data_IF_427378150921
#
_entry.id   IF_427378150921
#
_cell.length_a   1.000
_cell.length_b   1.000
_cell.length_c   1.000
_cell.angle_alpha   90.00
_cell.angle_beta   90.00
_cell.angle_gamma   90.00
#
_symmetry.space_group_name_H-M   'P 1'
#
loop_
_entity.id
_entity.type
_entity.pdbx_description
1 polymer ?
#
# COMPACT_ATOMS: atom_id res chain seq x y z
N UNK A 1 20.77 -15.95 -13.02
CA UNK A 1 21.22 -14.97 -13.23
C UNK A 1 22.15 -14.83 -13.87
N UNK A 2 23.09 -13.59 -14.31
CA UNK A 2 24.33 -12.69 -15.02
C UNK A 2 24.53 -11.79 -14.50
N UNK A 3 25.56 -11.19 -14.95
CA UNK A 3 26.30 -9.93 -14.64
C UNK A 3 26.64 -9.23 -15.60
N UNK A 4 27.34 -8.32 -15.32
CA UNK A 4 28.00 -7.36 -16.05
C UNK A 4 29.09 -6.44 -15.30
N UNK A 5 30.11 -6.37 -16.21
CA UNK A 5 31.63 -5.76 -15.77
C UNK A 5 31.61 -4.72 -16.51
N UNK A 6 31.88 -3.08 -15.92
CA UNK A 6 32.40 -2.11 -15.88
C UNK A 6 33.19 -1.61 -15.32
N UNK A 7 33.87 0.21 -15.37
CA UNK A 7 34.74 0.85 -14.47
C UNK A 7 34.17 1.27 -13.11
N UNK A 8 32.86 1.23 -13.16
CA UNK A 8 32.19 1.19 -12.24
C UNK A 8 31.91 0.77 -11.14
N UNK A 9 31.85 -0.60 -11.52
CA UNK A 9 31.93 -1.69 -10.89
C UNK A 9 31.52 -3.40 -11.64
N UNK A 10 30.96 -4.30 -10.43
CA UNK A 10 29.85 -5.71 -10.99
C UNK A 10 28.53 -5.10 -11.07
N UNK A 11 27.54 -5.14 -11.59
CA UNK A 11 26.12 -5.43 -11.79
C UNK A 11 25.63 -6.76 -11.80
N UNK A 12 25.15 -7.21 -10.52
CA UNK A 12 24.72 -8.69 -10.59
C UNK A 12 23.52 -8.60 -11.17
N UNK A 13 22.80 -9.04 -11.54
CA UNK A 13 21.24 -9.31 -12.12
C UNK A 13 20.77 -10.46 -12.43
N UNK A 14 19.76 -10.45 -11.12
CA UNK A 14 18.69 -11.67 -10.68
C UNK A 14 17.31 -11.60 -11.30
N UNK A 15 16.83 -12.49 -12.21
CA UNK A 15 15.74 -13.06 -12.54
C UNK A 15 14.78 -13.69 -11.05
N UNK A 16 13.80 -13.17 -10.54
CA UNK A 16 13.11 -13.80 -9.49
C UNK A 16 11.50 -14.22 -10.15
N UNK A 17 10.70 -15.39 -9.27
CA UNK A 17 9.68 -15.55 -10.07
C UNK A 17 8.84 -15.16 -9.11
N UNK A 18 8.72 -13.88 -7.82
CA UNK A 18 7.71 -13.40 -7.44
C UNK A 18 8.25 -12.31 -6.23
N UNK A 19 7.91 -11.58 -5.09
CA UNK A 19 8.49 -10.74 -4.54
C UNK A 19 9.49 -11.16 -3.53
N UNK A 20 10.98 -10.55 -3.39
CA UNK A 20 11.32 -10.97 -2.79
C UNK A 20 12.45 -9.97 -1.90
N UNK A 21 12.80 -10.19 -0.70
CA UNK A 21 13.93 -9.32 -0.02
C UNK A 21 14.93 -10.31 -0.18
N UNK A 22 16.34 -8.93 0.11
CA UNK A 22 17.46 -10.06 -0.32
C UNK A 22 18.50 -9.72 1.05
N UNK A 23 19.00 -10.43 1.76
CA UNK A 23 20.10 -9.72 2.57
C UNK A 23 21.48 -10.34 2.08
N UNK A 24 22.37 -9.88 2.49
CA UNK A 24 23.96 -9.90 1.93
C UNK A 24 25.09 -10.11 2.86
N UNK A 25 25.77 -10.63 3.02
CA UNK A 25 26.94 -10.78 4.11
C UNK A 25 27.88 -11.17 3.08
N UNK A 26 28.79 -10.45 3.55
CA UNK A 26 30.55 -10.60 2.91
C UNK A 26 31.41 -10.96 4.15
N UNK A 27 31.86 -12.17 3.65
CA UNK A 27 32.73 -12.93 4.38
C UNK A 27 33.72 -13.82 3.93
N UNK A 28 35.58 -13.63 4.30
CA UNK A 28 36.47 -14.17 3.60
C UNK A 28 36.63 -13.97 2.35
N UNK A 29 36.15 -12.50 1.59
CA UNK A 29 36.42 -12.48 0.22
C UNK A 29 34.91 -12.62 -0.35
N UNK A 30 34.27 -13.54 0.16
CA UNK A 30 33.01 -14.01 -0.22
C UNK A 30 31.93 -13.49 -0.30
N UNK A 31 30.90 -12.85 -1.45
CA UNK A 31 29.76 -12.31 -1.26
C UNK A 31 28.81 -13.48 -1.13
N UNK A 32 27.63 -13.46 -0.06
CA UNK A 32 26.30 -14.35 -0.04
C UNK A 32 25.35 -13.41 -0.24
N UNK A 33 24.57 -13.83 -0.97
CA UNK A 33 23.04 -12.81 -1.30
C UNK A 33 22.10 -14.49 -1.25
N UNK A 34 21.17 -13.70 -0.26
CA UNK A 34 20.18 -14.27 0.32
C UNK A 34 18.61 -14.18 0.00
N UNK A 35 17.99 -14.77 -1.09
CA UNK A 35 16.61 -13.83 -1.04
C UNK A 35 15.49 -14.60 -0.44
N UNK A 36 14.99 -13.98 -0.25
CA UNK A 36 13.70 -14.46 1.15
C UNK A 36 12.12 -13.63 0.93
N UNK A 37 11.19 -14.72 1.11
CA UNK A 37 9.88 -14.09 1.10
C UNK A 37 10.17 -13.10 2.60
N UNK A 38 9.21 -11.96 1.78
CA UNK A 38 8.56 -10.96 2.80
C UNK A 38 8.46 -11.34 4.15
N UNK A 39 7.61 -12.35 4.24
CA UNK A 39 6.97 -13.34 5.95
C UNK A 39 8.21 -14.36 6.56
N UNK A 40 9.36 -14.10 5.66
CA UNK A 40 10.53 -14.53 6.19
C UNK A 40 11.49 -13.54 7.04
N UNK A 41 11.03 -12.57 6.34
CA UNK A 41 12.11 -11.15 7.20
C UNK A 41 11.11 -10.79 7.95
N UNK A 42 10.00 -10.25 7.58
CA UNK A 42 9.12 -9.13 8.70
C UNK A 42 7.97 -10.06 9.07
N UNK A 43 7.53 -9.59 10.54
CA UNK A 43 6.82 -10.79 11.39
C UNK A 43 5.10 -9.33 10.90
N UNK A 44 5.26 -8.34 10.57
CA UNK A 44 4.25 -7.60 10.17
C UNK A 44 3.98 -6.78 8.38
N UNK A 45 3.42 -6.93 8.01
CA UNK A 45 3.16 -6.42 6.71
C UNK A 45 2.40 -6.06 6.41
N UNK A 46 2.50 -4.65 5.76
CA UNK A 46 0.86 -3.83 5.20
C UNK A 46 1.23 -3.53 4.07
N UNK A 47 0.32 -3.31 2.91
CA UNK A 47 0.13 -2.69 1.82
C UNK A 47 -0.61 -2.00 1.63
N UNK A 48 -0.09 -0.43 1.47
CA UNK A 48 -0.68 0.68 0.89
C UNK A 48 -0.74 1.34 -0.43
N UNK A 49 -2.17 1.13 -0.64
CA UNK A 49 -3.19 0.84 -2.26
C UNK A 49 -3.25 2.39 -2.31
N UNK A 50 -2.80 3.50 -2.77
CA UNK A 50 -3.30 4.61 -3.52
C UNK A 50 -3.56 5.18 -4.93
N UNK A 51 -4.78 4.87 -4.50
CA UNK A 51 -5.74 4.51 -5.48
C UNK A 51 -5.45 5.97 -6.99
N UNK A 52 -6.00 5.04 -8.06
CA UNK A 52 -5.71 6.38 -9.04
C UNK A 52 -3.94 6.32 -9.69
N UNK A 53 -3.86 7.62 -10.63
CA UNK A 53 -2.92 7.42 -10.95
C UNK A 53 -2.26 7.71 -12.38
N UNK A 54 -1.24 8.24 -12.82
CA UNK A 54 -0.94 8.45 -14.39
C UNK A 54 -1.76 8.67 -15.30
N UNK A 55 -2.78 8.53 -16.28
CA UNK A 55 -3.75 8.37 -16.90
C UNK A 55 -5.44 8.89 -15.81
N UNK A 56 -4.95 8.04 -15.37
CA UNK A 56 -6.64 7.89 -14.65
C UNK A 56 -5.92 9.24 -13.40
N UNK A 57 -6.90 10.16 -13.38
CA UNK A 57 -6.95 11.56 -12.67
C UNK A 57 -7.91 11.11 -11.37
N UNK A 58 -8.68 10.00 -11.23
CA UNK A 58 -9.80 10.03 -10.02
C UNK A 58 -10.79 11.36 -10.34
N UNK A 59 -11.22 11.97 -9.30
CA UNK A 59 -11.96 12.91 -9.22
C UNK A 59 -11.48 13.87 -8.93
N UNK A 60 -11.81 15.29 -10.07
CA UNK A 60 -10.86 16.64 -9.73
C UNK A 60 -12.00 17.86 -9.73
N UNK A 61 -11.25 18.50 -8.52
CA UNK A 61 -12.35 19.74 -8.10
C UNK A 61 -11.02 21.01 -7.58
N UNK A 62 -11.99 22.32 -8.22
CA UNK A 62 -10.80 23.26 -8.01
C UNK A 62 -9.53 23.15 -8.08
N UNK A 63 -8.95 22.33 -9.27
CA UNK A 63 -7.90 22.29 -9.38
C UNK A 63 -7.17 20.90 -9.10
N UNK A 64 -7.63 20.01 -7.79
CA UNK A 64 -7.26 19.11 -7.07
C UNK A 64 -7.12 17.87 -7.68
N UNK A 65 -6.59 17.27 -8.03
CA UNK A 65 -6.54 15.72 -8.55
C UNK A 65 -6.52 14.67 -7.47
N UNK A 66 -7.19 13.39 -7.27
CA UNK A 66 -7.88 12.77 -6.93
C UNK A 66 -6.68 12.10 -6.46
N UNK A 67 -5.55 11.24 -7.69
CA UNK A 67 -4.60 10.83 -7.92
C UNK A 67 -3.26 11.36 -6.87
N UNK A 68 -3.17 12.74 -7.04
CA UNK A 68 -2.00 13.34 -5.98
C UNK A 68 -2.15 13.73 -4.94
N UNK A 69 -3.73 13.75 -4.33
CA UNK A 69 -3.80 13.83 -2.89
C UNK A 69 -3.67 11.96 -2.74
N UNK A 70 -4.22 11.15 -3.11
CA UNK A 70 -3.38 9.94 -2.75
C UNK A 70 -1.92 9.54 -2.56
N UNK A 71 -1.56 10.03 -3.87
CA UNK A 71 -0.16 9.58 -3.45
C UNK A 71 0.68 10.21 -2.57
N UNK A 72 0.01 11.48 -2.51
CA UNK A 72 0.81 12.54 -1.24
C UNK A 72 0.65 12.04 0.07
N UNK A 73 -0.77 11.41 0.46
CA UNK A 73 -1.32 10.61 1.93
C UNK A 73 -0.19 9.66 2.41
N UNK A 74 -0.11 9.00 1.00
CA UNK A 74 0.87 7.69 0.83
C UNK A 74 2.36 7.70 1.11
N UNK A 75 2.67 9.10 0.71
CA UNK A 75 4.05 9.50 0.57
C UNK A 75 4.28 9.73 2.30
N UNK A 76 3.48 10.51 2.92
CA UNK A 76 3.47 11.05 4.19
C UNK A 76 3.51 9.62 5.43
N UNK A 77 2.76 8.96 5.06
CA UNK A 77 2.58 7.42 5.30
C UNK A 77 4.21 6.95 5.57
N UNK A 78 4.48 6.79 4.43
CA UNK A 78 5.47 5.92 3.91
C UNK A 78 6.88 6.52 5.33
N UNK A 79 7.09 8.01 5.16
CA UNK A 79 7.99 8.71 6.30
C UNK A 79 7.76 8.43 7.31
N UNK A 80 6.55 8.02 7.98
CA UNK A 80 6.16 7.58 9.45
C UNK A 80 6.33 5.90 9.53
N UNK A 81 6.04 5.21 8.83
CA UNK A 81 5.89 4.21 8.53
C UNK A 81 7.46 3.41 8.52
N UNK A 82 8.19 3.77 7.55
CA UNK A 82 9.95 3.70 8.01
C UNK A 82 10.82 3.76 8.86
N UNK A 83 9.84 4.39 9.83
CA UNK A 83 10.10 4.71 11.30
C UNK A 83 9.82 3.45 12.47
N UNK A 84 8.86 2.53 11.87
CA UNK A 84 8.71 1.42 12.58
C UNK A 84 9.16 0.13 12.11
N UNK A 85 8.70 -1.33 12.93
CA UNK A 85 9.41 -2.10 13.05
C UNK A 85 8.05 -2.85 11.81
N UNK A 86 7.22 -2.27 11.31
CA UNK A 86 6.06 -3.16 9.91
C UNK A 86 6.74 -2.47 8.70
N UNK A 87 6.99 -3.48 8.12
CA UNK A 87 7.13 -3.16 6.68
C UNK A 87 6.01 -2.72 6.08
N UNK A 88 6.04 -1.79 5.38
CA UNK A 88 5.37 -1.24 4.31
C UNK A 88 5.65 -1.41 2.70
N UNK A 89 4.83 -2.22 2.21
CA UNK A 89 4.68 -2.16 0.30
C UNK A 89 3.93 -0.92 -0.14
N UNK A 90 3.76 -0.65 -1.45
CA UNK A 90 3.30 0.36 -2.47
C UNK A 90 2.63 0.07 -2.88
N UNK A 91 1.65 0.02 -3.86
CA UNK A 91 1.43 -0.60 -5.18
C UNK A 91 2.02 0.56 -6.01
N UNK A 92 1.94 1.88 -5.77
CA UNK A 92 2.80 2.58 -6.17
C UNK A 92 3.31 3.93 -5.18
N UNK A 93 4.51 4.67 -5.63
CA UNK A 93 5.17 6.05 -5.07
C UNK A 93 5.30 7.21 -5.93
N UNK A 94 4.86 7.13 -7.07
CA UNK A 94 4.98 7.50 -8.13
C UNK A 94 3.52 7.60 -9.27
N UNK A 95 3.45 8.69 -9.90
CA UNK A 95 2.35 9.16 -10.59
C UNK A 95 2.20 8.36 -11.90
N UNK A 96 2.14 6.86 -11.41
CA UNK A 96 1.44 5.36 -12.35
C UNK A 96 0.77 5.12 -12.03
N UNK A 97 -0.26 4.42 -12.76
CA UNK A 97 -1.18 3.46 -12.03
C UNK A 97 -0.96 1.76 -12.53
N UNK A 98 -0.45 1.48 -11.32
CA UNK A 98 -1.18 -0.23 -11.73
C UNK A 98 -2.29 -1.00 -11.94
N UNK A 99 -2.17 -1.75 -12.63
CA UNK A 99 -3.95 -2.53 -12.92
C UNK A 99 -3.92 -3.16 -12.03
N UNK A 100 -5.70 -3.30 -11.78
CA UNK A 100 -6.08 -3.39 -10.19
C UNK A 100 -5.96 -5.08 -10.04
N UNK A 101 -4.99 -6.08 -11.25
CA UNK A 101 -4.61 -7.08 -10.48
C UNK A 101 -2.97 -7.33 -10.01
N UNK A 102 -2.13 -6.19 -10.66
CA UNK A 102 -0.86 -5.65 -10.34
C UNK A 102 -1.21 -5.65 -8.48
N UNK A 103 -2.04 -4.49 -7.90
CA UNK A 103 -2.37 -4.10 -6.71
C UNK A 103 -2.49 -5.49 -6.01
N UNK A 104 -3.84 -6.08 -6.27
CA UNK A 104 -3.96 -7.31 -5.62
C UNK A 104 -3.03 -8.51 -5.51
N UNK A 105 -2.27 -8.70 -6.48
CA UNK A 105 -0.85 -9.37 -6.67
C UNK A 105 0.13 -8.84 -5.69
N UNK A 106 0.36 -7.72 -5.33
CA UNK A 106 1.05 -7.42 -4.42
C UNK A 106 1.03 -7.58 -2.86
N UNK A 107 -0.50 -7.63 -2.46
CA UNK A 107 -0.74 -7.84 -1.41
C UNK A 107 -0.46 -9.32 -1.23
N UNK A 108 -1.09 -10.56 -2.24
CA UNK A 108 -1.13 -11.56 -1.89
C UNK A 108 0.35 -12.77 -1.90
N UNK A 109 1.27 -11.57 -2.95
CA UNK A 109 2.39 -12.23 -3.08
C UNK A 109 3.80 -11.93 -1.93
N UNK A 110 2.85 -10.42 -1.55
CA UNK A 110 3.92 -10.35 0.57
C UNK A 110 3.04 -11.19 1.45
N UNK A 111 2.13 -11.90 1.67
CA UNK A 111 1.28 -11.89 2.46
C UNK A 111 1.41 -11.27 3.51
N UNK A 112 0.63 -10.06 2.83
CA UNK A 112 0.06 -8.74 3.78
C UNK A 112 -0.94 -9.05 5.07
N UNK A 113 -0.35 -8.90 6.17
CA UNK A 113 -1.51 -8.96 7.23
C UNK A 113 -2.75 -7.65 6.92
N UNK A 114 -2.54 -6.41 6.31
CA UNK A 114 -3.08 -5.95 5.79
C UNK A 114 -2.93 -5.30 4.60
N UNK A 115 -4.38 -4.44 4.13
CA UNK A 115 -4.34 -3.72 2.89
C UNK A 115 -5.06 -2.25 2.71
N UNK A 116 -4.76 -1.39 2.67
CA UNK A 116 -5.07 -0.20 3.09
C UNK A 116 -5.13 0.81 2.16
N UNK A 117 -6.66 0.85 1.53
CA UNK A 117 -6.51 1.63 0.12
C UNK A 117 -7.00 3.01 0.13
N UNK A 118 -6.11 4.22 -0.27
CA UNK A 118 -5.94 5.14 0.13
C UNK A 118 -7.50 5.91 -1.30
N UNK A 119 -8.34 6.31 -0.70
CA UNK A 119 -9.31 7.25 -2.19
C UNK A 119 -9.86 8.35 -1.60
N UNK A 120 -10.52 9.12 -2.70
CA UNK A 120 -11.13 10.65 -2.38
C UNK A 120 -12.30 10.13 -2.94
N UNK A 121 -13.36 10.19 -2.16
CA UNK A 121 -14.81 10.51 -3.06
C UNK A 121 -14.87 11.34 -3.54
N UNK A 122 -16.02 11.41 -4.20
CA UNK A 122 -17.24 12.73 -4.49
C UNK A 122 -18.38 12.48 -4.29
N UNK A 123 -19.19 13.32 -4.15
CA UNK A 123 -20.70 13.28 -4.02
C UNK A 123 -21.31 14.75 -4.86
N UNK A 124 -22.60 14.46 -5.45
CA UNK A 124 -23.18 15.58 -6.29
C UNK A 124 -23.81 16.14 -5.20
N UNK A 125 -24.94 16.25 -3.85
CA UNK A 125 -24.62 16.84 -2.99
C UNK A 125 -23.28 17.34 -1.77
N UNK A 126 -22.99 18.65 -2.06
CA UNK A 126 -22.25 19.19 -1.35
C UNK A 126 -22.09 19.03 -0.14
N UNK A 127 -23.21 19.21 0.98
CA UNK A 127 -23.68 18.80 2.03
C UNK A 127 -23.26 17.40 2.52
N UNK A 128 -23.14 16.42 1.85
CA UNK A 128 -22.56 15.21 2.44
C UNK A 128 -20.36 15.24 2.06
N UNK A 129 -20.17 15.21 3.18
CA UNK A 129 -18.88 15.18 3.15
C UNK A 129 -18.52 14.87 4.21
N UNK A 130 -17.29 13.74 4.38
CA UNK A 130 -16.76 13.60 5.89
C UNK A 130 -15.94 11.96 5.42
N UNK A 131 -15.22 11.49 6.13
CA UNK A 131 -14.86 10.29 5.70
C UNK A 131 -15.59 8.76 6.29
N UNK A 132 -15.59 8.20 5.16
CA UNK A 132 -16.02 6.60 5.31
C UNK A 132 -14.92 5.63 5.08
N UNK A 133 -14.86 4.71 6.42
CA UNK A 133 -14.73 3.52 5.56
C UNK A 133 -14.97 2.40 4.93
N UNK A 134 -14.47 1.50 4.20
CA UNK A 134 -15.30 0.57 3.65
C UNK A 134 -14.55 -0.58 4.04
N UNK A 135 -14.80 -1.90 4.22
CA UNK A 135 -14.35 -3.08 4.78
C UNK A 135 -14.75 -4.25 3.99
N UNK A 136 -13.78 -5.33 3.80
CA UNK A 136 -14.13 -6.42 3.34
C UNK A 136 -15.10 -7.38 4.62
N UNK A 137 -16.46 -7.70 4.58
CA UNK A 137 -16.89 -8.48 5.58
C UNK A 137 -16.68 -10.26 4.79
N UNK A 138 -16.42 -10.74 4.02
CA UNK A 138 -16.57 -11.70 3.23
C UNK A 138 -15.62 -12.95 3.98
N UNK A 139 -14.61 -12.40 5.40
CA UNK A 139 -13.98 -13.16 5.96
C UNK A 139 -14.01 -12.76 7.62
N UNK A 140 -14.33 -13.67 8.30
CA UNK A 140 -14.35 -13.08 9.88
C UNK A 140 -13.38 -13.52 10.51
N UNK A 141 -13.03 -12.65 11.04
CA UNK A 141 -11.21 -12.61 11.73
C UNK A 141 -11.21 -12.63 12.96
N UNK A 142 -11.38 -13.88 14.03
CA UNK A 142 -11.58 -13.51 15.63
C UNK A 142 -10.53 -12.15 16.60
N UNK A 143 -11.16 -11.39 16.91
CA UNK A 143 -10.10 -10.62 17.55
C UNK A 143 -9.78 -9.49 16.90
N UNK A 144 -9.47 -8.90 15.79
CA UNK A 144 -8.98 -8.13 14.76
C UNK A 144 -9.07 -8.33 13.74
N UNK A 145 -10.14 -7.72 12.68
CA UNK A 145 -10.48 -8.29 11.31
C UNK A 145 -10.40 -6.62 10.37
N UNK A 146 -11.08 -7.07 9.47
CA UNK A 146 -11.51 -5.89 8.54
C UNK A 146 -12.29 -4.84 8.98
N UNK A 147 -13.46 -5.53 10.32
CA UNK A 147 -14.30 -4.15 10.25
C UNK A 147 -13.66 -3.13 11.55
N UNK A 148 -12.44 -4.08 12.49
CA UNK A 148 -12.06 -3.34 13.47
C UNK A 148 -11.53 -2.42 12.83
N UNK A 149 -10.07 -2.66 11.92
CA UNK A 149 -9.43 -1.67 11.26
C UNK A 149 -10.11 -0.75 10.81
N UNK A 150 -11.22 -0.68 10.30
CA UNK A 150 -11.93 0.23 9.52
C UNK A 150 -12.35 1.09 10.32
N UNK A 151 -12.99 0.68 11.42
CA UNK A 151 -13.25 1.46 12.85
C UNK A 151 -12.18 2.59 13.35
N UNK A 152 -11.33 1.74 13.63
CA UNK A 152 -9.95 2.24 14.06
C UNK A 152 -9.40 3.41 12.92
N UNK A 153 -9.68 2.74 11.87
CA UNK A 153 -9.00 3.95 11.00
C UNK A 153 -10.30 5.24 10.50
N UNK A 154 -11.50 5.39 10.58
CA UNK A 154 -12.34 5.81 10.31
C UNK A 154 -12.53 7.20 11.47
N UNK A 155 -12.52 6.62 12.68
CA UNK A 155 -12.17 7.28 13.65
C UNK A 155 -10.87 8.10 14.19
N UNK A 156 -9.59 7.82 13.89
CA UNK A 156 -8.84 8.30 13.83
C UNK A 156 -8.37 9.20 13.47
N UNK A 157 -8.69 9.04 12.00
CA UNK A 157 -8.42 10.34 10.47
C UNK A 157 -9.26 11.24 10.81
N UNK A 158 -10.73 10.53 11.00
CA UNK A 158 -11.79 11.96 11.31
C UNK A 158 -11.42 12.55 12.60
N UNK A 159 -11.15 12.28 13.30
CA UNK A 159 -10.28 12.95 14.54
C UNK A 159 -9.48 14.04 14.36
N UNK A 160 -8.61 13.45 13.30
CA UNK A 160 -6.73 13.95 13.24
C UNK A 160 -7.34 15.16 12.17
N UNK A 161 -8.60 15.00 10.91
CA UNK A 161 -8.33 15.81 10.10
C UNK A 161 -9.59 17.03 10.25
N UNK A 162 -9.91 16.76 12.44
CA UNK A 162 -11.42 17.35 12.78
C UNK A 162 -12.52 17.28 11.55
N UNK A 163 -12.99 16.24 10.67
CA UNK A 163 -13.78 15.95 9.86
C UNK A 163 -14.76 15.41 10.27
N UNK A 164 -15.89 15.19 9.38
CA UNK A 164 -17.16 14.17 9.99
C UNK A 164 -17.05 12.69 9.58
N UNK A 165 -16.97 11.97 10.69
CA UNK A 165 -17.42 10.30 10.67
C UNK A 165 -18.38 9.94 9.98
N UNK A 166 -18.50 9.28 8.87
CA UNK A 166 -19.72 8.86 8.08
C UNK A 166 -19.75 7.68 8.69
N UNK A 167 -19.34 6.83 8.88
CA UNK A 167 -19.40 5.62 9.82
C UNK A 167 -18.99 4.17 8.38
N UNK A 168 -19.20 3.15 9.00
CA UNK A 168 -18.62 1.95 8.18
C UNK A 168 -19.60 1.45 7.13
N UNK A 169 -18.94 1.06 6.05
CA UNK A 169 -19.70 0.34 5.27
C UNK A 169 -18.79 -1.12 4.23
N UNK A 170 -20.03 -1.98 4.33
CA UNK A 170 -19.08 -3.23 4.13
C UNK A 170 -19.10 -3.13 2.10
N UNK A 171 -18.35 -3.31 1.78
CA UNK A 171 -17.78 -3.60 0.33
C UNK A 171 -18.45 -4.69 -0.32
N UNK A 172 -19.04 -3.43 -1.42
CA UNK A 172 -19.79 -4.20 -2.26
C UNK A 172 -18.91 -5.23 -3.48
N UNK A 173 -19.66 -6.42 -4.00
CA UNK A 173 -18.97 -6.99 -5.46
C UNK A 173 -18.17 -5.63 -6.75
N UNK A 174 -18.67 -4.89 -6.61
CA UNK A 174 -18.16 -4.11 -7.70
C UNK A 174 -17.13 -2.54 -6.98
N UNK A 175 -16.83 -2.73 -5.66
CA UNK A 175 -15.61 -2.39 -5.48
C UNK A 175 -14.36 -2.58 -4.99
N UNK A 176 -14.28 -4.13 -5.52
CA UNK A 176 -13.19 -4.99 -6.18
C UNK A 176 -12.40 -4.89 -7.30
#
# INVERSE_FOLDING_TARGET
GNYEVSEEGIKLNFQLSGIFEYRTILENNDLYISFLSPKEMYDRIIVIDPACGGSNTGYEADGLLEKSINLQIAKMLKEKLDKTDIKAYYTRIDDVNPEEEDRVRLANETKADMYIRIQVNSHEDTSVYGLLAVYNGSYFIPGFGSVELADVLEREVATSVKGRALGLSEAQAQDY
#
